data_IF_658893028330
#
_entry.id   IF_658893028330
#
_cell.length_a   1.000
_cell.length_b   1.000
_cell.length_c   1.000
_cell.angle_alpha   90.00
_cell.angle_beta   90.00
_cell.angle_gamma   90.00
#
_symmetry.space_group_name_H-M   'P 1'
#
loop_
_entity.id
_entity.type
_entity.pdbx_description
1 polymer ?
#
# COMPACT_ATOMS: atom_id res chain seq x y z
N UNK A 1 -25.27 23.17 -18.90
CA UNK A 1 -24.02 22.93 -17.91
C UNK A 1 -23.46 21.55 -18.24
N UNK A 2 -22.02 21.04 -18.13
CA UNK A 2 -21.66 19.96 -18.14
C UNK A 2 -21.59 18.94 -16.63
N UNK A 3 -22.72 17.71 -16.81
CA UNK A 3 -22.57 17.15 -15.16
C UNK A 3 -20.94 17.21 -14.68
N UNK A 4 -20.75 17.29 -13.90
CA UNK A 4 -19.68 17.07 -13.28
C UNK A 4 -19.02 15.68 -13.10
N UNK A 5 -18.36 14.78 -13.96
CA UNK A 5 -17.59 13.86 -14.06
C UNK A 5 -17.40 13.08 -12.26
N UNK A 6 -18.12 12.07 -11.87
CA UNK A 6 -17.52 11.48 -10.63
C UNK A 6 -16.14 11.28 -10.74
N UNK A 7 -15.09 12.11 -9.60
CA UNK A 7 -13.82 11.45 -9.49
C UNK A 7 -13.66 10.09 -8.60
N UNK A 8 -12.82 9.16 -9.08
CA UNK A 8 -12.59 8.38 -8.85
C UNK A 8 -11.30 8.25 -8.12
N UNK A 9 -11.39 7.59 -6.97
CA UNK A 9 -9.93 7.60 -6.19
C UNK A 9 -9.53 6.11 -6.04
N UNK A 10 -8.52 5.48 -5.87
CA UNK A 10 -8.09 4.15 -5.45
C UNK A 10 -6.83 4.45 -4.42
N UNK A 11 -7.63 3.66 -3.37
CA UNK A 11 -6.49 3.32 -1.91
C UNK A 11 -5.72 1.92 -2.43
N UNK A 12 -4.13 1.95 -2.28
CA UNK A 12 -3.44 0.89 -2.11
C UNK A 12 -2.77 1.06 -1.05
N UNK A 13 -3.32 -0.70 0.24
CA UNK A 13 -2.69 -0.94 1.51
C UNK A 13 -1.31 -1.15 1.46
N UNK A 14 -0.62 -1.09 2.67
CA UNK A 14 0.92 -1.72 2.91
C UNK A 14 0.57 -3.24 3.03
N UNK A 15 1.70 -3.64 2.54
CA UNK A 15 1.68 -5.41 3.05
C UNK A 15 2.74 -5.99 2.57
N UNK A 16 3.87 -4.89 2.35
CA UNK A 16 4.73 -6.05 1.77
C UNK A 16 4.40 -6.72 0.20
N UNK A 17 5.23 -7.77 0.08
CA UNK A 17 5.21 -8.54 -1.07
C UNK A 17 4.04 -9.03 -1.58
N UNK A 18 2.93 -8.92 -0.43
CA UNK A 18 1.48 -8.75 -1.02
C UNK A 18 0.68 -8.37 -1.97
N UNK A 19 1.66 -6.60 -1.44
CA UNK A 19 0.86 -5.61 -2.71
C UNK A 19 1.24 -6.11 -3.91
N UNK A 20 1.72 -6.84 -4.54
CA UNK A 20 2.20 -7.38 -6.07
C UNK A 20 0.64 -7.35 -6.50
N UNK A 21 -0.45 -8.22 -5.43
CA UNK A 21 -1.79 -7.75 -5.78
C UNK A 21 -2.74 -6.70 -6.45
N UNK A 22 -2.05 -5.75 -6.24
CA UNK A 22 -2.40 -4.34 -6.21
C UNK A 22 -2.61 -4.44 -7.94
N UNK A 23 -1.05 -4.65 -8.75
CA UNK A 23 -0.83 -4.97 -9.92
C UNK A 23 -1.86 -5.77 -10.57
N UNK A 24 -2.33 -6.56 -10.47
CA UNK A 24 -3.67 -7.78 -10.87
C UNK A 24 -4.67 -6.27 -10.78
N UNK A 25 -5.21 -5.68 -9.98
CA UNK A 25 -6.51 -5.28 -9.58
C UNK A 25 -6.35 -3.86 -10.71
N UNK A 26 -5.03 -3.33 -10.73
CA UNK A 26 -5.06 -2.13 -11.27
C UNK A 26 -5.74 -2.62 -13.16
N UNK A 27 -4.49 -3.63 -13.39
CA UNK A 27 -4.59 -4.77 -14.81
C UNK A 27 -6.42 -5.06 -14.79
N UNK A 28 -7.26 -5.50 -14.26
CA UNK A 28 -8.45 -5.67 -14.43
C UNK A 28 -9.44 -4.33 -14.35
N UNK A 29 -9.16 -3.11 -13.23
CA UNK A 29 -9.90 -2.10 -13.44
C UNK A 29 -9.22 -1.28 -14.91
N UNK A 30 -7.94 -1.70 -15.41
CA UNK A 30 -7.56 -1.19 -16.98
C UNK A 30 -9.02 -1.83 -17.84
N UNK A 31 -8.83 -2.84 -17.92
CA UNK A 31 -9.62 -3.73 -18.40
C UNK A 31 -11.09 -3.30 -18.54
N UNK A 32 -11.35 -3.20 -17.42
CA UNK A 32 -13.02 -3.04 -17.76
C UNK A 32 -12.86 -1.24 -17.98
N UNK A 33 -12.29 -0.51 -18.19
CA UNK A 33 -12.28 1.11 -18.34
C UNK A 33 -12.90 2.00 -16.91
N UNK A 34 -12.29 1.47 -16.09
CA UNK A 34 -12.97 2.22 -14.73
C UNK A 34 -11.79 3.27 -14.83
N UNK A 35 -11.70 4.26 -14.82
CA UNK A 35 -10.61 5.51 -14.63
C UNK A 35 -10.52 5.90 -13.29
N UNK A 36 -8.79 5.76 -12.85
CA UNK A 36 -8.66 6.17 -11.67
C UNK A 36 -8.13 7.55 -12.05
N UNK A 37 -8.82 9.18 -11.13
CA UNK A 37 -8.11 10.27 -10.99
C UNK A 37 -7.56 10.62 -10.56
N UNK A 38 -7.23 9.93 -9.33
CA UNK A 38 -6.34 9.96 -8.09
C UNK A 38 -5.88 8.78 -7.14
N UNK A 39 -4.54 8.75 -6.48
CA UNK A 39 -4.38 7.20 -5.88
C UNK A 39 -3.70 8.02 -4.49
N UNK A 40 -3.96 7.28 -3.42
CA UNK A 40 -3.06 7.05 -1.75
C UNK A 40 -2.76 5.59 -1.87
N UNK A 41 -1.63 5.83 -1.17
CA UNK A 41 -0.92 4.56 -0.75
C UNK A 41 0.11 4.68 0.48
N UNK A 42 0.05 3.36 1.18
CA UNK A 42 0.70 3.05 2.31
C UNK A 42 2.01 2.37 1.81
N UNK A 43 3.12 2.26 2.45
CA UNK A 43 4.54 1.28 1.81
C UNK A 43 4.00 0.78 0.52
N UNK A 44 4.48 -0.61 0.18
CA UNK A 44 3.97 -1.19 -1.09
C UNK A 44 3.33 -0.56 -1.77
N UNK A 45 2.26 -0.08 -1.49
CA UNK A 45 1.25 0.36 -1.73
C UNK A 45 1.50 2.09 -2.09
N UNK A 46 1.91 3.06 -1.97
CA UNK A 46 2.88 3.82 -1.96
C UNK A 46 3.69 4.01 -3.40
N UNK A 47 4.26 2.74 -3.10
CA UNK A 47 5.76 2.67 -4.44
C UNK A 47 4.57 2.12 -6.03
N UNK A 48 3.57 1.37 -5.49
CA UNK A 48 2.95 0.61 -6.47
C UNK A 48 1.85 1.81 -7.25
N UNK A 49 1.27 2.92 -6.24
CA UNK A 49 0.24 3.43 -6.58
C UNK A 49 1.60 4.93 -7.02
N UNK A 50 2.23 5.03 -6.55
CA UNK A 50 3.36 6.22 -7.03
C UNK A 50 3.56 6.14 -8.77
N UNK A 51 4.20 4.24 -8.86
CA UNK A 51 4.29 4.30 -10.32
C UNK A 51 3.36 4.22 -11.37
N UNK A 52 2.11 3.86 -10.56
CA UNK A 52 0.65 4.13 -11.41
C UNK A 52 0.50 5.15 -11.87
N UNK A 53 0.59 6.04 -10.65
CA UNK A 53 0.47 7.74 -10.98
C UNK A 53 1.36 7.95 -12.10
N UNK A 54 2.57 7.73 -12.27
CA UNK A 54 3.36 8.35 -13.15
C UNK A 54 3.22 7.78 -14.58
N UNK A 55 3.04 6.46 -14.53
CA UNK A 55 2.58 5.70 -15.60
C UNK A 55 1.18 5.54 -16.74
N UNK A 56 0.51 5.40 -15.66
CA UNK A 56 -0.64 4.73 -15.71
C UNK A 56 -1.21 3.27 -16.29
N UNK A 57 -0.34 2.98 -16.16
CA UNK A 57 0.42 1.75 -17.58
C UNK A 57 0.65 0.38 -16.02
N UNK A 58 -0.30 -0.55 -15.95
CA UNK A 58 -0.01 -1.45 -15.08
C UNK A 58 1.12 -2.40 -15.90
N UNK A 59 1.02 -3.30 -16.68
CA UNK A 59 2.17 -3.67 -17.22
C UNK A 59 3.01 -3.24 -17.07
N UNK A 60 3.66 -1.93 -17.46
CA UNK A 60 4.88 -1.37 -17.26
C UNK A 60 5.13 -1.62 -15.68
N UNK A 61 4.58 -1.68 -14.67
CA UNK A 61 4.85 -1.35 -13.33
C UNK A 61 4.79 -3.46 -13.12
N UNK A 62 4.50 -4.10 -13.33
CA UNK A 62 4.86 -5.59 -13.89
C UNK A 62 5.86 -6.19 -13.86
N UNK A 63 6.46 -5.64 -15.63
CA UNK A 63 7.48 -5.40 -15.92
C UNK A 63 8.80 -5.17 -14.74
N UNK A 64 8.51 -3.67 -14.69
CA UNK A 64 9.36 -3.07 -13.38
C UNK A 64 9.86 -4.21 -12.43
N UNK A 65 8.85 -5.29 -11.75
CA UNK A 65 8.46 -5.36 -10.75
C UNK A 65 9.56 -6.77 -11.27
N UNK A 66 9.24 -7.43 -12.19
CA UNK A 66 10.14 -8.58 -12.57
C UNK A 66 11.21 -8.49 -12.68
N UNK A 67 11.84 -7.24 -13.77
CA UNK A 67 13.52 -6.89 -13.95
C UNK A 67 14.36 -7.06 -12.32
N UNK A 68 13.43 -6.04 -11.28
CA UNK A 68 13.73 -5.62 -10.17
C UNK A 68 14.11 -7.59 -9.04
N UNK A 69 13.15 -7.88 -9.56
CA UNK A 69 13.43 -9.06 -8.46
C UNK A 69 14.54 -10.50 -8.97
N UNK A 70 14.54 -10.32 -10.77
CA UNK A 70 15.72 -10.93 -10.94
C UNK A 70 17.19 -10.72 -10.98
N UNK A 71 17.09 -9.20 -10.79
CA UNK A 71 18.25 -8.58 -10.53
C UNK A 71 19.54 -8.77 -9.26
N UNK A 72 20.70 -8.54 -10.06
CA UNK A 72 21.48 -8.29 -9.20
C UNK A 72 21.24 -7.76 -7.31
N UNK A 73 20.89 -6.42 -7.68
CA UNK A 73 20.36 -5.54 -6.80
C UNK A 73 19.08 -6.17 -5.83
N UNK A 74 18.32 -6.85 -6.30
CA UNK A 74 17.50 -7.88 -5.07
C UNK A 74 18.31 -8.90 -4.68
N UNK A 75 18.74 -9.60 -4.92
CA UNK A 75 19.75 -10.75 -4.35
C UNK A 75 20.31 -9.89 -3.67
N UNK A 76 21.33 -8.86 -3.77
CA UNK A 76 21.88 -8.14 -2.91
C UNK A 76 21.28 -7.71 -1.61
N UNK A 77 20.11 -7.09 -1.75
CA UNK A 77 19.42 -6.52 -0.48
C UNK A 77 19.04 -7.87 0.47
N UNK A 78 19.16 -9.11 0.00
CA UNK A 78 18.88 -10.24 0.55
C UNK A 78 17.16 -9.92 1.36
N UNK A 79 15.99 -9.76 0.98
CA UNK A 79 14.73 -10.27 1.79
C UNK A 79 14.45 -11.33 1.52
N UNK A 80 14.94 -12.42 0.94
CA UNK A 80 14.77 -13.72 0.50
C UNK A 80 15.22 -14.83 1.76
N UNK A 81 16.23 -13.98 2.64
CA UNK A 81 16.74 -14.25 3.56
C UNK A 81 16.23 -14.19 4.54
N UNK A 82 15.26 -13.25 4.77
CA UNK A 82 14.12 -12.78 5.92
C UNK A 82 13.32 -13.75 5.94
N UNK A 83 12.63 -14.73 4.59
CA UNK A 83 11.50 -15.60 4.29
C UNK A 83 12.47 -16.66 5.68
N UNK A 84 10.92 -17.28 6.84
CA UNK A 84 10.94 -18.37 7.49
C UNK A 84 11.55 -19.68 6.30
N UNK A 85 12.26 -20.10 6.31
CA UNK A 85 12.77 -21.22 6.09
C UNK A 85 12.18 -22.93 6.90
N UNK A 86 10.84 -22.73 7.11
CA UNK A 86 9.96 -23.76 7.82
C UNK A 86 10.18 -25.18 6.97
N UNK A 87 11.25 -25.92 7.60
CA UNK A 87 11.37 -27.46 7.58
C UNK A 87 10.95 -27.98 9.40
N UNK A 88 9.83 -28.88 8.97
CA UNK A 88 9.57 -29.49 10.38
C UNK A 88 10.41 -30.63 11.16
N UNK A 89 11.98 -30.73 10.13
CA UNK A 89 12.45 -31.75 10.53
C UNK A 89 14.06 -30.91 10.91
N UNK A 90 14.27 -29.94 11.27
CA UNK A 90 16.04 -29.03 11.88
C UNK A 90 16.49 -29.72 12.68
N UNK A 91 17.95 -30.31 12.34
CA UNK A 91 18.91 -31.01 12.83
C UNK A 91 19.00 -30.14 13.97
N UNK A 92 19.60 -30.61 15.48
CA UNK A 92 20.22 -29.61 16.65
C UNK A 92 21.13 -28.54 15.90
N UNK A 93 21.90 -29.23 15.08
CA UNK A 93 22.95 -27.83 14.45
C UNK A 93 22.18 -26.80 13.93
N UNK A 94 21.10 -27.05 12.66
CA UNK A 94 20.05 -25.77 11.96
C UNK A 94 19.18 -25.35 13.37
N UNK A 95 18.57 -26.08 14.72
CA UNK A 95 18.03 -25.26 15.50
C UNK A 95 19.32 -24.52 16.33
N UNK A 96 20.86 -24.98 16.83
CA UNK A 96 21.62 -24.16 17.02
C UNK A 96 22.04 -22.32 16.49
N UNK A 97 21.93 -22.72 14.93
CA UNK A 97 22.38 -21.87 13.80
C UNK A 97 21.11 -20.97 13.69
N UNK A 98 20.02 -21.13 13.05
CA UNK A 98 18.92 -20.31 14.36
C UNK A 98 18.88 -19.84 15.35
N UNK A 99 19.35 -19.57 16.33
CA UNK A 99 19.50 -19.72 17.71
C UNK A 99 20.44 -18.50 17.67
N UNK A 100 21.88 -18.86 16.88
CA UNK A 100 22.92 -17.99 16.93
C UNK A 100 22.54 -16.93 16.20
N UNK A 101 21.85 -17.21 14.79
CA UNK A 101 21.82 -16.08 13.58
C UNK A 101 20.55 -15.21 14.74
N UNK A 102 19.56 -15.59 15.29
CA UNK A 102 18.49 -15.05 16.19
C UNK A 102 19.30 -13.86 16.93
N UNK A 103 19.94 -14.48 17.96
CA UNK A 103 21.33 -13.68 18.68
C UNK A 103 22.09 -12.52 18.15
N UNK A 104 22.54 -12.61 17.26
CA UNK A 104 23.13 -11.97 16.21
C UNK A 104 22.32 -10.64 15.70
N UNK A 105 20.97 -11.25 15.56
CA UNK A 105 20.23 -9.88 15.37
C UNK A 105 19.32 -9.25 16.29
N UNK A 106 19.68 -9.50 17.21
CA UNK A 106 18.74 -8.74 18.31
C UNK A 106 19.86 -8.14 19.14
N UNK A 107 21.36 -8.94 18.95
CA UNK A 107 22.56 -7.58 19.51
C UNK A 107 22.66 -6.51 18.06
N UNK A 108 22.41 -6.52 17.05
CA UNK A 108 22.25 -5.92 15.81
C UNK A 108 21.62 -4.97 16.07
N UNK A 109 20.43 -5.52 16.45
CA UNK A 109 18.94 -4.62 16.82
C UNK A 109 19.59 -3.62 17.83
N UNK A 110 20.12 -3.89 18.99
CA UNK A 110 20.75 -2.60 20.00
C UNK A 110 21.42 -1.98 19.66
N UNK A 111 22.12 -1.62 18.54
CA UNK A 111 23.13 -1.33 17.97
C UNK A 111 22.71 -0.36 16.95
N UNK A 112 21.73 -0.92 15.98
CA UNK A 112 21.28 -0.63 14.94
C UNK A 112 19.51 -0.13 14.69
N UNK A 113 18.96 0.49 14.70
CA UNK A 113 17.56 0.70 14.00
C UNK A 113 16.70 0.23 13.09
N UNK A 114 17.62 -0.73 12.73
CA UNK A 114 17.38 -1.43 11.35
C UNK A 114 17.95 -2.95 10.75
N UNK A 115 17.36 -3.43 10.31
CA UNK A 115 18.45 -4.23 9.37
C UNK A 115 19.03 -4.08 8.19
N UNK A 116 18.16 -3.63 7.14
CA UNK A 116 18.81 -2.79 6.28
C UNK A 116 18.86 -1.02 6.33
N UNK A 117 20.00 -0.96 5.46
CA UNK A 117 20.37 0.39 5.20
C UNK A 117 19.34 1.48 4.27
N UNK A 118 19.27 2.60 4.95
CA UNK A 118 17.77 3.28 4.23
C UNK A 118 18.77 4.10 2.55
N UNK A 119 20.46 3.66 2.55
CA UNK A 119 20.67 3.93 1.45
C UNK A 119 20.32 3.01 0.15
N UNK A 120 19.91 1.23 0.91
CA UNK A 120 20.02 0.46 -0.13
C UNK A 120 17.72 0.71 -0.40
N UNK A 121 17.40 1.05 0.69
CA UNK A 121 16.10 1.63 -0.11
C UNK A 121 15.80 2.72 -0.92
N UNK A 122 16.61 3.22 -0.40
CA UNK A 122 16.66 4.86 -1.66
C UNK A 122 16.95 4.63 -2.81
N UNK A 123 17.78 3.12 -3.06
CA UNK A 123 18.22 2.80 -4.86
C UNK A 123 17.11 1.96 -5.32
N UNK A 124 16.30 0.88 -4.54
CA UNK A 124 15.79 0.73 -4.75
C UNK A 124 14.39 1.29 -5.50
N UNK A 125 13.92 2.21 -4.64
CA UNK A 125 12.45 3.13 -5.04
C UNK A 125 13.20 3.96 -6.24
N UNK A 126 14.52 4.77 -6.02
CA UNK A 126 15.01 5.40 -7.42
C UNK A 126 14.97 4.47 -8.63
N UNK A 127 15.06 2.99 -8.78
CA UNK A 127 14.93 2.24 -9.70
C UNK A 127 13.57 2.00 -9.83
N UNK A 128 13.10 2.15 -8.91
CA UNK A 128 11.38 1.56 -9.48
C UNK A 128 10.49 2.65 -9.99
N UNK A 129 10.82 4.06 -9.61
CA UNK A 129 10.18 5.49 -10.17
C UNK A 129 10.68 6.21 -11.24
N UNK A 130 10.04 6.08 -12.64
CA UNK A 130 10.53 6.64 -13.66
C UNK A 130 10.39 8.23 -13.66
N UNK A 131 10.16 9.14 -12.30
CA UNK A 131 9.90 10.39 -11.98
C UNK A 131 10.27 10.52 -10.50
N UNK A 132 10.69 11.67 -10.47
CA UNK A 132 11.34 12.13 -8.72
C UNK A 132 10.62 12.97 -7.88
N UNK A 133 9.69 13.64 -8.47
CA UNK A 133 8.51 14.60 -7.84
C UNK A 133 7.30 13.93 -7.69
N UNK A 134 6.61 14.65 -6.80
CA UNK A 134 5.10 14.43 -7.21
C UNK A 134 4.74 15.49 -8.41
N UNK A 135 4.79 16.34 -8.64
CA UNK A 135 4.68 17.20 -9.70
C UNK A 135 4.80 16.70 -10.98
N UNK A 136 5.76 15.87 -11.32
CA UNK A 136 5.98 15.13 -12.29
C UNK A 136 5.04 13.67 -12.44
N UNK A 137 3.91 13.62 -11.72
CA UNK A 137 3.01 12.50 -11.64
C UNK A 137 1.39 13.09 -12.70
N UNK A 138 1.20 11.95 -13.14
CA UNK A 138 0.09 11.92 -14.38
C UNK A 138 -1.24 12.39 -13.54
N UNK A 139 -1.95 12.18 -12.48
CA UNK A 139 -2.21 12.10 -11.83
C UNK A 139 -2.38 12.38 -10.12
N UNK A 140 -3.02 12.72 -9.46
CA UNK A 140 -2.76 13.42 -8.26
C UNK A 140 -2.36 11.96 -7.32
N UNK A 141 -1.21 12.15 -6.49
CA UNK A 141 -0.48 11.16 -6.16
C UNK A 141 -0.66 11.72 -4.39
N UNK A 142 -1.10 10.52 -3.01
CA UNK A 142 0.04 10.88 -2.08
C UNK A 142 0.14 9.46 -1.24
N UNK A 143 1.16 9.67 -0.52
CA UNK A 143 1.77 8.58 0.31
C UNK A 143 1.67 9.12 2.00
N UNK A 144 1.57 7.88 2.73
CA UNK A 144 1.13 8.49 4.11
C UNK A 144 2.57 7.46 4.97
N UNK A 145 3.38 8.25 5.92
CA UNK A 145 3.66 7.79 7.00
C UNK A 145 3.43 8.29 8.15
N UNK A 146 4.20 7.86 9.09
CA UNK A 146 3.88 8.38 10.66
C UNK A 146 5.03 8.61 11.23
N UNK A 147 4.87 9.92 12.00
CA UNK A 147 5.74 10.04 12.63
C UNK A 147 5.92 9.56 14.17
N UNK A 148 6.97 9.06 14.47
CA UNK A 148 6.85 8.09 16.14
C UNK A 148 6.86 9.27 16.89
N UNK A 149 7.50 10.18 17.35
CA UNK A 149 7.71 11.45 17.84
C UNK A 149 6.09 11.97 18.80
N UNK A 150 5.41 11.98 17.80
CA UNK A 150 3.98 12.50 17.84
C UNK A 150 3.10 11.66 17.75
N UNK A 151 3.14 10.36 17.05
CA UNK A 151 1.93 9.70 17.28
C UNK A 151 1.35 10.09 15.23
N UNK A 152 1.50 10.90 15.14
CA UNK A 152 0.70 11.74 14.08
C UNK A 152 1.48 10.78 12.59
N UNK A 153 -0.31 10.73 11.54
CA UNK A 153 -0.44 10.88 10.60
C UNK A 153 0.12 12.10 9.25
N UNK A 154 1.45 11.41 8.86
CA UNK A 154 2.11 12.42 7.78
C UNK A 154 1.42 12.39 6.29
N UNK A 155 0.94 13.17 5.85
CA UNK A 155 0.85 12.80 4.25
C UNK A 155 1.61 13.83 3.21
N UNK A 156 1.96 12.69 2.66
CA UNK A 156 2.89 13.54 1.38
C UNK A 156 2.47 13.74 0.04
N UNK A 157 2.05 15.22 -0.43
CA UNK A 157 1.46 15.04 -1.79
C UNK A 157 2.13 16.00 -2.59
N UNK A 158 3.39 16.55 -2.65
CA UNK A 158 4.17 17.52 -2.94
C UNK A 158 5.71 17.29 -2.69
N UNK A 159 6.60 17.75 -3.66
CA UNK A 159 8.33 17.48 -3.37
C UNK A 159 8.58 16.41 -3.82
N UNK A 160 10.17 16.06 -3.13
CA UNK A 160 10.20 15.19 -3.12
C UNK A 160 9.79 13.42 -2.96
N UNK A 161 9.55 13.08 -4.42
CA UNK A 161 8.67 11.64 -4.26
C UNK A 161 9.49 10.37 -3.37
N UNK A 162 11.10 10.54 -3.71
CA UNK A 162 11.31 9.51 -3.35
C UNK A 162 12.16 9.11 -1.65
N UNK A 163 11.45 10.62 -1.38
CA UNK A 163 12.18 10.29 0.36
C UNK A 163 10.89 10.11 0.76
N UNK A 164 9.33 10.75 0.14
CA UNK A 164 8.30 10.35 1.19
C UNK A 164 7.78 8.58 0.62
N UNK A 165 8.23 8.66 -0.32
CA UNK A 165 7.93 6.76 -0.57
C UNK A 165 8.72 6.16 0.63
N UNK A 166 9.93 6.77 0.68
CA UNK A 166 10.81 6.09 1.63
C UNK A 166 10.47 6.06 2.86
N UNK A 167 10.02 7.36 3.29
CA UNK A 167 9.12 7.54 4.97
C UNK A 167 8.10 6.39 4.96
N UNK A 168 7.50 6.18 3.64
CA UNK A 168 6.43 5.60 3.69
C UNK A 168 6.71 4.04 3.82
N UNK A 169 7.51 3.60 3.85
CA UNK A 169 8.26 2.18 3.44
C UNK A 169 9.19 1.56 4.62
N UNK A 170 9.70 2.96 5.56
CA UNK A 170 10.20 2.94 6.83
C UNK A 170 9.71 1.49 8.00
N UNK A 171 9.79 0.12 7.52
CA UNK A 171 9.15 -0.69 8.19
C UNK A 171 9.97 -0.98 9.73
N UNK A 172 9.00 -0.91 10.66
CA UNK A 172 9.77 -0.84 11.84
C UNK A 172 10.68 -2.11 12.37
N UNK A 173 11.71 -1.79 13.02
CA UNK A 173 12.97 -3.17 12.84
C UNK A 173 13.49 -3.28 11.90
N UNK A 174 12.99 -3.40 10.96
CA UNK A 174 13.89 -3.80 9.12
C UNK A 174 14.62 -2.49 8.54
N UNK A 175 13.96 -1.82 8.68
CA UNK A 175 14.74 -0.18 7.98
C UNK A 175 14.22 0.89 9.13
N UNK A 176 15.66 1.56 9.47
CA UNK A 176 15.49 2.77 10.41
C UNK A 176 14.63 3.67 9.46
N UNK A 177 13.91 4.33 11.02
CA UNK A 177 12.99 5.70 10.48
C UNK A 177 13.74 6.60 9.91
N UNK A 178 13.36 7.63 9.09
CA UNK A 178 13.60 8.84 8.59
C UNK A 178 13.13 9.86 9.20
N UNK A 179 14.82 10.67 9.68
CA UNK A 179 14.38 11.64 9.60
C UNK A 179 14.21 12.79 8.70
N UNK A 180 13.62 14.04 8.68
CA UNK A 180 12.70 15.00 8.31
C UNK A 180 12.19 15.67 9.00
N UNK A 181 12.39 17.38 8.60
CA UNK A 181 12.26 17.98 9.02
C UNK A 181 11.76 17.98 10.89
N UNK A 182 12.57 17.73 11.64
CA UNK A 182 12.39 17.46 12.98
C UNK A 182 11.43 16.34 13.17
N UNK A 183 10.90 15.06 12.61
CA UNK A 183 10.27 14.20 12.54
C UNK A 183 10.86 13.41 12.63
N UNK A 184 10.99 11.99 13.10
CA UNK A 184 11.12 10.75 13.45
C UNK A 184 10.09 9.40 12.45
N UNK A 185 10.36 9.49 10.86
CA UNK A 185 9.38 8.93 10.13
C UNK A 185 9.19 7.08 10.73
N UNK A 186 8.59 6.65 9.92
CA UNK A 186 8.55 5.70 9.85
C UNK A 186 6.98 5.05 9.08
N UNK A 187 7.06 3.72 8.71
CA UNK A 187 6.04 3.08 7.75
C UNK A 187 4.57 3.44 8.04
N UNK A 188 3.70 3.97 7.48
CA UNK A 188 2.43 4.41 7.35
C UNK A 188 1.53 3.67 7.64
N UNK A 189 1.63 2.19 6.92
CA UNK A 189 0.44 0.52 7.77
C UNK A 189 0.90 0.55 9.30
N UNK A 190 1.51 1.57 10.09
CA UNK A 190 1.65 1.20 11.56
C UNK A 190 0.40 1.90 12.33
N UNK A 191 0.13 3.03 11.56
CA UNK A 191 -1.27 3.65 11.69
C UNK A 191 -2.73 3.74 11.01
N UNK A 192 -1.83 3.36 9.92
CA UNK A 192 -3.02 3.69 8.26
C UNK A 192 -2.62 2.62 7.71
N UNK A 193 -2.48 1.34 7.32
CA UNK A 193 -2.37 0.65 6.76
C UNK A 193 -3.58 0.77 5.17
N UNK A 194 -4.51 1.02 5.44
CA UNK A 194 -4.99 1.21 3.97
C UNK A 194 -5.50 2.99 4.05
N UNK A 195 -5.30 3.74 2.90
CA UNK A 195 -5.90 5.36 3.44
C UNK A 195 -6.66 5.73 2.93
N UNK A 196 -7.71 5.33 3.09
CA UNK A 196 -8.78 5.54 2.32
C UNK A 196 -9.73 7.53 3.12
N UNK A 197 -9.06 7.63 3.95
CA UNK A 197 -9.06 8.85 4.37
C UNK A 197 -8.72 10.17 3.61
N UNK A 198 -7.21 9.98 2.98
CA UNK A 198 -6.41 10.42 2.24
C UNK A 198 -6.85 10.79 0.88
N UNK A 199 -7.57 9.63 0.48
CA UNK A 199 -8.34 10.06 -0.86
C UNK A 199 -9.35 10.48 -0.96
N UNK A 200 -10.19 10.66 0.37
CA UNK A 200 -11.30 11.41 0.60
C UNK A 200 -11.31 12.67 0.80
N UNK A 201 -9.63 12.98 0.98
CA UNK A 201 -9.57 14.43 1.28
C UNK A 201 -8.81 14.79 0.41
N UNK A 202 -8.06 14.06 -1.29
CA UNK A 202 -8.31 14.15 -2.07
C UNK A 202 -9.23 14.90 -3.26
N UNK A 203 -10.54 14.84 -2.80
CA UNK A 203 -11.68 14.93 -3.15
C UNK A 203 -12.49 13.82 -4.19
N UNK A 204 -12.42 12.56 -3.89
CA UNK A 204 -12.37 11.63 -3.96
C UNK A 204 -14.15 11.11 -3.63
N UNK A 205 -14.55 11.60 -4.97
CA UNK A 205 -16.08 11.07 -5.28
C UNK A 205 -16.62 9.66 -4.58
N UNK A 206 -15.79 8.35 -5.54
CA UNK A 206 -16.26 7.21 -5.65
C UNK A 206 -14.33 6.67 -5.04
N UNK A 207 -14.76 5.82 -4.10
CA UNK A 207 -13.18 5.36 -3.22
C UNK A 207 -13.41 3.65 -3.59
N UNK A 208 -12.66 2.82 -4.43
CA UNK A 208 -11.81 1.69 -4.49
C UNK A 208 -10.79 1.88 -3.32
N UNK A 209 -11.08 0.86 -1.86
CA UNK A 209 -9.66 0.45 -1.70
C UNK A 209 -9.19 -0.97 -1.94
N UNK A 210 -8.02 -1.29 -1.59
CA UNK A 210 -7.48 -2.41 -1.89
C UNK A 210 -6.64 -2.90 -0.72
N UNK A 211 -6.63 -3.76 0.04
CA UNK A 211 -6.43 -4.16 1.06
C UNK A 211 -5.73 -5.58 1.09
N UNK A 212 -4.18 -5.57 1.25
CA UNK A 212 -3.32 -7.04 0.92
C UNK A 212 -3.17 -7.54 2.42
N UNK A 213 -4.00 -7.12 3.70
CA UNK A 213 -3.26 -7.80 4.99
C UNK A 213 -3.86 -8.77 4.77
N UNK A 214 -3.06 -10.09 5.76
CA UNK A 214 -3.38 -11.47 6.28
C UNK A 214 -4.93 -11.46 6.28
N UNK A 215 -5.39 -12.25 5.68
CA UNK A 215 -6.80 -13.39 5.45
C UNK A 215 -6.71 -14.04 6.63
N UNK A 216 -6.12 -14.67 7.56
CA UNK A 216 -5.61 -15.73 8.02
C UNK A 216 -4.07 -15.74 8.79
N UNK A 217 -3.95 -16.32 10.34
CA UNK A 217 -3.31 -16.59 11.33
C UNK A 217 -2.97 -18.31 11.53
N UNK A 218 -2.02 -18.52 10.75
CA UNK A 218 -1.67 -19.77 11.30
C UNK A 218 -0.81 -19.75 12.60
N UNK A 219 -1.30 -20.81 13.05
CA UNK A 219 -0.35 -21.08 14.82
C UNK A 219 0.87 -21.07 14.64
N UNK A 220 1.50 -20.29 15.78
CA UNK A 220 3.05 -20.28 15.57
C UNK A 220 3.26 -21.34 17.36
N UNK A 221 4.14 -22.36 16.21
CA UNK A 221 5.16 -23.08 16.87
C UNK A 221 6.37 -22.48 17.59
N UNK A 222 6.64 -22.82 19.23
CA UNK A 222 7.79 -22.34 19.45
C UNK A 222 8.03 -21.23 19.29
N UNK A 223 7.23 -20.20 19.39
CA UNK A 223 7.48 -18.63 19.04
C UNK A 223 8.74 -17.88 19.73
N UNK A 224 9.56 -17.35 19.76
CA UNK A 224 10.67 -16.65 19.83
C UNK A 224 9.77 -15.06 20.23
N UNK A 225 10.29 -14.00 20.56
CA UNK A 225 10.16 -12.82 21.42
C UNK A 225 9.91 -12.03 19.64
N UNK A 226 10.71 -12.21 18.83
CA UNK A 226 10.33 -11.15 17.70
C UNK A 226 9.47 -12.09 16.60
N UNK A 227 9.04 -12.89 16.86
CA UNK A 227 8.02 -13.44 16.33
C UNK A 227 6.42 -13.03 16.97
N UNK A 228 6.40 -13.10 17.85
CA UNK A 228 5.54 -12.92 18.76
C UNK A 228 5.05 -11.50 18.77
N UNK A 229 6.51 -10.48 18.76
CA UNK A 229 6.03 -8.75 18.69
C UNK A 229 5.50 -8.92 16.79
N UNK A 230 6.03 -9.25 16.32
CA UNK A 230 6.04 -9.72 14.74
C UNK A 230 4.08 -10.05 14.61
N UNK A 231 3.77 -10.76 15.31
CA UNK A 231 2.11 -11.68 15.52
C UNK A 231 1.58 -10.57 15.84
N UNK A 232 1.98 -10.02 16.81
CA UNK A 232 1.10 -8.78 17.32
C UNK A 232 0.87 -7.51 16.86
N UNK A 233 2.11 -7.06 15.97
CA UNK A 233 2.18 -5.83 14.94
C UNK A 233 0.94 -6.44 14.20
N UNK A 234 1.28 -7.34 13.10
CA UNK A 234 0.57 -7.94 11.86
C UNK A 234 -1.55 -8.15 12.33
N UNK A 235 -1.63 -8.44 13.08
CA UNK A 235 -3.03 -8.72 13.99
C UNK A 235 -3.26 -7.28 14.12
N UNK A 236 -2.87 -6.10 14.91
CA UNK A 236 -2.78 -4.76 14.77
C UNK A 236 -3.83 -4.32 13.89
N UNK A 237 -2.01 -4.54 12.76
CA UNK A 237 -1.98 -3.97 11.08
C UNK A 237 -3.55 -4.33 10.81
N UNK A 238 -3.50 -5.98 10.28
CA UNK A 238 -4.87 -5.89 9.57
C UNK A 238 -6.01 -5.91 10.27
N UNK A 239 -6.41 -6.07 11.61
CA UNK A 239 -7.62 -5.59 12.16
C UNK A 239 -7.86 -3.62 11.81
N UNK A 240 -6.72 -2.78 11.81
CA UNK A 240 -6.78 -1.31 11.88
C UNK A 240 -7.45 -1.65 9.86
N UNK A 241 -6.70 -2.44 9.04
CA UNK A 241 -6.82 -1.92 8.05
C UNK A 241 -8.34 -2.32 7.48
N UNK A 242 -8.86 -3.61 7.96
CA UNK A 242 -10.32 -3.70 7.49
C UNK A 242 -11.23 -2.39 8.41
N UNK A 243 -11.10 -2.36 9.48
CA UNK A 243 -11.73 -0.96 10.17
C UNK A 243 -11.59 0.34 9.04
N UNK A 244 -10.16 0.67 8.43
CA UNK A 244 -9.99 1.79 7.45
C UNK A 244 -10.92 1.63 6.08
N UNK A 245 -10.40 0.49 5.59
CA UNK A 245 -11.42 -0.13 4.12
C UNK A 245 -12.93 0.34 4.40
N UNK A 246 -13.61 -0.21 5.46
CA UNK A 246 -14.93 0.13 6.07
C UNK A 246 -15.57 1.53 5.62
N UNK A 247 -14.50 2.45 5.30
CA UNK A 247 -14.85 3.86 4.99
C UNK A 247 -14.77 4.09 3.29
N UNK A 248 -14.47 3.12 2.62
CA UNK A 248 -14.26 2.95 1.19
C UNK A 248 -16.03 2.57 0.22
N UNK A 249 -16.09 3.15 -0.93
CA UNK A 249 -17.01 2.76 -1.37
C UNK A 249 -17.22 1.25 -1.80
N UNK A 250 -16.33 0.41 -1.94
CA UNK A 250 -15.85 -0.60 -2.35
C UNK A 250 -14.46 -1.04 -1.31
N UNK A 251 -14.28 -2.44 -1.35
CA UNK A 251 -13.02 -2.87 -0.48
C UNK A 251 -12.58 -3.98 -1.61
N UNK A 252 -11.73 -4.49 -1.99
CA UNK A 252 -11.33 -5.28 -3.07
C UNK A 252 -10.12 -5.98 -1.97
N UNK A 253 -10.14 -7.37 -1.73
CA UNK A 253 -9.37 -7.73 -0.74
C UNK A 253 -9.02 -9.49 -1.31
N UNK A 254 -7.74 -9.27 -2.11
CA UNK A 254 -7.09 -10.45 -2.81
C UNK A 254 -7.18 -11.37 -1.50
N UNK A 255 -6.94 -12.57 -1.44
CA UNK A 255 -6.06 -14.02 -0.83
C UNK A 255 -5.08 -13.94 -1.80
N UNK A 256 -4.19 -13.21 -0.55
CA UNK A 256 -2.80 -13.33 -0.60
C UNK A 256 -1.84 -14.69 0.00
N UNK A 257 -2.59 -15.50 0.13
CA UNK A 257 -2.37 -16.75 0.84
C UNK A 257 -1.46 -16.71 1.96
N UNK A 258 -1.34 -15.82 2.71
CA UNK A 258 -0.33 -15.57 3.59
C UNK A 258 0.92 -15.12 3.41
N UNK A 259 1.11 -15.52 1.81
CA UNK A 259 2.45 -14.93 1.55
C UNK A 259 3.50 -14.00 2.33
N UNK A 260 4.78 -14.05 3.38
CA UNK A 260 5.28 -13.39 3.59
C UNK A 260 5.57 -12.18 2.69
N UNK A 261 5.73 -11.03 3.98
CA UNK A 261 5.73 -9.84 3.59
C UNK A 261 7.41 -9.86 2.55
N UNK A 262 8.26 -10.18 2.54
CA UNK A 262 9.73 -10.22 1.97
C UNK A 262 9.69 -11.17 0.80
N UNK A 263 8.66 -12.25 0.06
CA UNK A 263 8.55 -12.84 -0.66
C UNK A 263 8.28 -12.41 -1.81
N UNK A 264 8.63 -11.58 -2.66
CA UNK A 264 8.51 -11.02 -3.78
C UNK A 264 8.41 -12.09 -4.88
N UNK A 265 9.44 -13.16 -4.84
CA UNK A 265 8.96 -14.56 -6.40
C UNK A 265 7.63 -14.90 -6.41
N UNK A 266 6.90 -14.76 -5.84
CA UNK A 266 5.12 -14.89 -5.62
C UNK A 266 4.96 -14.19 -6.58
N UNK A 267 5.35 -13.13 -7.70
CA UNK A 267 4.59 -12.05 -8.36
C UNK A 267 3.41 -12.76 -8.89
N UNK A 268 3.71 -13.37 -9.74
CA UNK A 268 2.64 -13.82 -10.95
C UNK A 268 1.20 -14.59 -10.33
N UNK A 269 1.78 -15.26 -9.36
CA UNK A 269 0.45 -15.59 -8.72
C UNK A 269 -0.46 -14.79 -7.49
N UNK A 270 -0.04 -13.35 -7.11
CA UNK A 270 -0.46 -12.41 -6.19
C UNK A 270 -1.27 -11.66 -7.48
N UNK A 271 -0.45 -11.42 -8.41
CA UNK A 271 -1.03 -10.02 -9.94
C UNK A 271 -2.51 -10.91 -10.09
N UNK A 272 -2.03 -12.32 -10.44
CA UNK A 272 -3.45 -13.16 -10.68
C UNK A 272 -4.61 -13.10 -10.17
N UNK A 273 -4.38 -13.07 -8.39
CA UNK A 273 -5.15 -13.53 -7.47
C UNK A 273 -6.21 -12.09 -7.02
N UNK A 274 -5.16 -11.20 -7.61
CA UNK A 274 -5.50 -9.68 -7.25
C UNK A 274 -6.64 -9.56 -8.39
N UNK A 275 -5.95 -9.30 -9.79
CA UNK A 275 -7.01 -9.69 -10.88
C UNK A 275 -8.74 -10.28 -11.01
N UNK A 276 -8.39 -11.90 -9.89
CA UNK A 276 -9.45 -12.50 -9.82
C UNK A 276 -10.28 -12.08 -8.87
N UNK A 277 -9.89 -11.39 -7.98
CA UNK A 277 -10.86 -10.78 -6.69
C UNK A 277 -11.48 -9.46 -7.40
N UNK A 278 -10.89 -8.64 -8.31
CA UNK A 278 -11.49 -7.60 -8.81
C UNK A 278 -12.18 -7.97 -9.70
N UNK A 279 -12.15 -8.91 -10.60
CA UNK A 279 -13.40 -9.98 -11.48
C UNK A 279 -14.68 -10.52 -10.62
N UNK A 280 -14.47 -10.88 -9.86
CA UNK A 280 -15.53 -11.58 -8.43
C UNK A 280 -16.46 -10.02 -8.08
N UNK A 281 -16.18 -8.95 -8.45
CA UNK A 281 -16.03 -7.89 -8.03
C UNK A 281 -16.77 -6.82 -8.95
N UNK A 282 -16.56 -7.13 -9.68
CA UNK A 282 -16.86 -5.91 -10.95
C UNK A 282 -17.68 -5.59 -11.22
N UNK A 283 -18.95 -6.44 -11.31
CA UNK A 283 -20.63 -6.25 -10.99
C UNK A 283 -21.13 -5.00 -9.94
N UNK A 284 -20.46 -5.68 -8.91
CA UNK A 284 -20.70 -4.95 -7.82
C UNK A 284 -20.02 -3.35 -7.50
N UNK A 285 -18.75 -2.79 -8.30
CA UNK A 285 -18.11 -1.92 -8.67
C UNK A 285 -18.97 -1.09 -9.65
N UNK A 286 -19.16 -1.62 -10.45
CA UNK A 286 -20.27 -1.06 -11.67
C UNK A 286 -21.93 -0.69 -11.04
N UNK A 287 -21.92 -1.48 -10.30
CA UNK A 287 -23.44 -0.82 -9.61
C UNK A 287 -23.68 0.08 -8.72
N UNK A 288 -22.28 -0.10 -7.58
CA UNK A 288 -22.08 1.00 -6.88
C UNK A 288 -21.62 2.71 -7.50
N UNK A 289 -21.29 2.23 -8.32
CA UNK A 289 -20.31 3.41 -9.21
C UNK A 289 -22.13 3.84 -10.25
N UNK A 290 -22.71 3.58 -10.85
CA UNK A 290 -23.65 3.98 -11.06
C UNK A 290 -25.07 4.24 -9.96
N UNK A 291 -25.01 3.62 -8.90
CA UNK A 291 -25.99 4.51 -8.14
C UNK A 291 -25.42 5.47 -7.32
N UNK A 292 -24.00 5.74 -6.83
CA UNK A 292 -23.10 7.01 -6.81
C UNK A 292 -23.13 8.28 -7.80
N UNK A 293 -23.45 7.58 -9.51
CA UNK A 293 -23.30 9.06 -10.24
C UNK A 293 -25.37 9.33 -9.95
N UNK A 294 -25.77 8.17 -9.63
CA UNK A 294 -27.31 8.70 -9.30
C UNK A 294 -28.08 9.80 -8.73
N UNK A 295 -27.01 9.62 -7.35
CA UNK A 295 -27.17 10.46 -5.78
C UNK A 295 -26.89 11.84 -6.90
N UNK A 296 -25.71 11.63 -6.79
CA UNK A 296 -24.38 12.75 -7.55
C UNK A 296 -25.40 13.64 -8.01
N UNK A 297 -25.86 12.94 -9.28
CA UNK A 297 -26.95 13.69 -9.59
C UNK A 297 -27.81 14.57 -9.34
N UNK A 298 -28.58 14.02 -8.85
CA UNK A 298 -29.66 14.36 -7.72
C UNK A 298 -29.23 15.45 -6.83
N UNK A 299 -28.27 15.69 -6.37
CA UNK A 299 -27.93 16.41 -5.09
C UNK A 299 -27.54 17.64 -6.47
N UNK A 300 -26.39 17.48 -7.34
CA UNK A 300 -26.66 19.09 -8.12
C UNK A 300 -28.02 19.22 -8.61
N UNK A 301 -28.80 19.12 -9.24
CA UNK A 301 -30.16 19.45 -9.32
C UNK A 301 -30.86 20.03 -7.98
N UNK A 302 -30.60 19.49 -7.05
CA UNK A 302 -31.47 20.68 -5.85
C UNK A 302 -30.58 21.46 -5.34
N UNK A 303 -29.04 21.50 -5.68
CA UNK A 303 -28.88 22.59 -5.44
C UNK A 303 -28.59 23.69 -6.45
N UNK A 304 -28.69 23.36 -7.40
CA UNK A 304 -29.17 24.33 -8.42
C UNK A 304 -30.78 24.93 -8.34
N UNK A 305 -31.50 24.08 -8.18
CA UNK A 305 -32.70 24.39 -7.58
C UNK A 305 -33.06 25.36 -6.79
N UNK A 306 -32.10 25.05 -5.68
CA UNK A 306 -32.13 26.22 -4.73
C UNK A 306 -31.57 27.47 -5.12
N UNK A 307 -30.28 27.17 -5.60
CA UNK A 307 -29.61 28.57 -6.13
C UNK A 307 -30.19 29.44 -6.81
N UNK A 308 -31.47 28.76 -7.67
CA UNK A 308 -32.48 29.36 -8.87
C UNK A 308 -33.34 30.43 -7.95
N UNK A 309 -33.86 29.57 -6.99
CA UNK A 309 -35.12 30.39 -5.79
C UNK A 309 -34.04 31.69 -5.21
N UNK A 310 -32.96 31.63 -4.46
CA UNK A 310 -32.46 33.02 -4.46
C UNK A 310 -32.26 33.99 -5.68
N UNK A 311 -32.23 33.75 -6.64
CA UNK A 311 -32.00 34.72 -7.72
C UNK A 311 -33.24 35.18 -8.25
N UNK A 312 -34.06 34.17 -7.80
CA UNK A 312 -35.40 34.87 -8.09
C UNK A 312 -36.34 35.45 -7.30
N UNK A 313 -35.67 35.27 -5.76
CA UNK A 313 -36.19 36.42 -4.76
C UNK A 313 -35.51 37.42 -4.36
N UNK A 314 -34.44 37.75 -5.44
CA UNK A 314 -34.05 39.07 -5.19
C UNK A 314 -33.62 40.13 -6.55
N UNK A 315 -34.75 39.90 -7.31
CA UNK A 315 -34.99 40.34 -8.43
C UNK A 315 -36.51 41.13 -8.05
#
# INVERSE_FOLDING_TARGET
MASKKIKIGLVLGGGGARGLGHIGVLKALKIHSIPIHMVAGTSIGAVIGAMYAATLDPHWIENKFKIFIESEAYKKIGLHRLVPTGQPNSSIFQMAATYMKNQIIINLANERLGILKQERLSEIIDFMLPVKTFEELKIPFSCLAVDLNSGEDVVFNSGNLIEAIMASSAIPGYIPPIEKDGMLLTDGAVSCPVPVKTVRKMGADFRISVDVGLNHFEPLENPNLLQVLGRAEQITSTRLGEVKSEKADITIRPDTMNVFWAEFDKIDQLIKLGAEETEKQFWQIKDNLKKKKSIHHKVIQFLEFISGRERDQAA
#
